data_IF_231420999528
#
_entry.id   IF_231420999528
#
_cell.length_a   1.000
_cell.length_b   1.000
_cell.length_c   1.000
_cell.angle_alpha   90.00
_cell.angle_beta   90.00
_cell.angle_gamma   90.00
#
_symmetry.space_group_name_H-M   'P 1'
#
loop_
_entity.id
_entity.type
_entity.pdbx_description
1 polymer ?
#
# COMPACT_ATOMS: atom_id res chain seq x y z
N UNK A 1 25.90 -8.34 7.60
CA UNK A 1 25.00 -9.42 6.53
C UNK A 1 25.93 -8.61 5.61
N UNK A 2 26.26 -9.96 4.90
CA UNK A 2 27.16 -9.26 3.67
C UNK A 2 26.60 -8.53 2.41
N UNK A 3 27.31 -8.43 1.73
CA UNK A 3 26.63 -7.25 0.24
C UNK A 3 26.05 -8.24 -0.61
N UNK A 4 26.15 -9.53 -0.63
CA UNK A 4 25.15 -10.45 -1.42
C UNK A 4 24.30 -10.79 -0.75
N UNK A 5 23.81 -10.73 0.03
CA UNK A 5 23.32 -11.82 1.03
C UNK A 5 22.03 -10.16 1.47
N UNK A 6 21.96 -9.09 1.39
CA UNK A 6 21.51 -7.84 1.20
C UNK A 6 20.73 -7.64 -0.06
N UNK A 7 21.72 -7.74 -1.35
CA UNK A 7 20.93 -7.96 -2.44
C UNK A 7 20.03 -9.01 -2.91
N UNK A 8 20.18 -10.40 -2.34
CA UNK A 8 19.45 -11.67 -2.73
C UNK A 8 17.69 -11.05 -1.87
N UNK A 9 18.40 -10.69 -0.86
CA UNK A 9 17.01 -10.25 0.56
C UNK A 9 16.10 -9.27 -0.34
N UNK A 10 16.72 -8.02 -0.81
CA UNK A 10 16.28 -7.02 -1.57
C UNK A 10 15.41 -7.41 -2.55
N UNK A 11 16.11 -8.59 -3.15
CA UNK A 11 15.36 -9.04 -5.10
C UNK A 11 14.04 -9.95 -4.69
N UNK A 12 14.48 -10.59 -3.53
CA UNK A 12 13.36 -11.91 -3.00
C UNK A 12 12.20 -10.42 -2.52
N UNK A 13 12.45 -9.26 -1.78
CA UNK A 13 11.48 -8.96 -0.99
C UNK A 13 10.61 -8.02 -2.53
N UNK A 14 11.32 -7.46 -3.70
CA UNK A 14 10.82 -7.19 -4.79
C UNK A 14 9.88 -8.37 -5.43
N UNK A 15 10.59 -9.72 -5.13
CA UNK A 15 9.60 -10.57 -6.06
C UNK A 15 8.08 -11.44 -5.18
N UNK A 16 8.05 -11.32 -3.92
CA UNK A 16 7.48 -11.59 -2.82
C UNK A 16 6.11 -10.02 -2.98
N UNK A 17 6.59 -8.94 -3.19
CA UNK A 17 5.62 -7.85 -3.04
C UNK A 17 5.29 -8.00 -3.84
N UNK A 18 5.68 -7.85 -5.52
CA UNK A 18 5.13 -7.98 -6.92
C UNK A 18 4.38 -8.89 -7.08
N UNK A 19 4.77 -10.43 -6.96
CA UNK A 19 4.33 -11.56 -7.02
C UNK A 19 2.15 -11.41 -5.97
N UNK A 20 2.55 -10.78 -5.13
CA UNK A 20 1.73 -10.73 -3.96
C UNK A 20 0.25 -9.66 -4.56
N UNK A 21 1.02 -8.59 -5.02
CA UNK A 21 0.48 -7.87 -5.84
C UNK A 21 -0.65 -8.12 -7.01
N UNK A 22 0.13 -8.95 -7.89
CA UNK A 22 0.10 -9.65 -8.95
C UNK A 22 -1.32 -11.01 -8.58
N UNK A 23 -1.41 -11.27 -7.94
CA UNK A 23 -1.93 -12.22 -7.43
C UNK A 23 -3.18 -11.50 -6.70
N UNK A 24 -3.02 -11.16 -5.84
CA UNK A 24 -4.16 -9.97 -5.44
C UNK A 24 -5.28 -9.70 -6.45
N UNK A 25 -4.83 -8.74 -7.61
CA UNK A 25 -5.29 -8.28 -8.51
C UNK A 25 -5.86 -9.33 -9.46
N UNK A 26 -5.35 -10.33 -10.15
CA UNK A 26 -6.05 -11.61 -10.70
C UNK A 26 -7.29 -12.03 -9.99
N UNK A 27 -7.01 -11.87 -8.51
CA UNK A 27 -8.34 -12.89 -7.51
C UNK A 27 -9.40 -11.23 -7.77
N UNK A 28 -9.02 -10.43 -7.50
CA UNK A 28 -9.84 -9.24 -7.13
C UNK A 28 -10.76 -8.83 -8.73
N UNK A 29 -9.96 -9.24 -9.79
CA UNK A 29 -10.14 -9.02 -10.90
C UNK A 29 -11.42 -9.87 -11.64
N UNK A 30 -11.24 -11.33 -11.22
CA UNK A 30 -11.86 -12.43 -11.34
C UNK A 30 -13.41 -12.55 -10.21
N UNK A 31 -13.24 -12.10 -8.89
CA UNK A 31 -14.09 -11.69 -8.33
C UNK A 31 -15.54 -10.91 -9.21
N UNK A 32 -14.67 -9.78 -9.34
CA UNK A 32 -15.53 -8.64 -9.77
C UNK A 32 -16.21 -8.98 -10.32
N UNK A 33 -15.74 -9.73 -12.06
CA UNK A 33 -16.66 -10.27 -12.93
C UNK A 33 -17.74 -11.34 -13.26
N UNK A 34 -17.15 -12.29 -11.96
CA UNK A 34 -17.94 -13.28 -11.66
C UNK A 34 -18.74 -12.54 -10.78
N UNK A 35 -18.77 -12.41 -9.73
CA UNK A 35 -19.92 -12.25 -9.14
C UNK A 35 -20.76 -10.24 -8.76
N UNK A 36 -21.74 -10.01 -9.35
CA UNK A 36 -22.48 -8.38 -9.15
C UNK A 36 -22.43 -8.35 -7.68
N UNK A 37 -21.49 -7.43 -7.52
CA UNK A 37 -21.00 -6.75 -6.56
C UNK A 37 -21.48 -5.06 -6.11
N UNK A 38 -22.20 -5.04 -5.04
CA UNK A 38 -22.58 -3.48 -5.50
C UNK A 38 -21.71 -2.53 -4.20
N UNK A 39 -21.73 -1.25 -4.67
CA UNK A 39 -20.66 -0.64 -3.92
C UNK A 39 -20.70 -0.52 -2.30
N UNK A 40 -21.92 -0.58 -1.75
CA UNK A 40 -21.72 -0.81 -0.25
C UNK A 40 -20.95 -2.27 0.32
N UNK A 41 -21.02 -2.95 -0.27
CA UNK A 41 -20.87 -4.33 0.07
C UNK A 41 -19.11 -4.38 -0.25
N UNK A 42 -18.55 -3.79 -1.60
CA UNK A 42 -17.78 -3.36 -2.00
C UNK A 42 -16.77 -2.80 -0.73
N UNK A 43 -17.39 -1.13 -0.25
CA UNK A 43 -16.90 -0.48 0.54
C UNK A 43 -16.54 -0.88 2.00
N UNK A 44 -17.78 -1.81 2.33
CA UNK A 44 -17.49 -2.44 3.71
C UNK A 44 -16.63 -3.21 3.96
N UNK A 45 -16.50 -4.35 2.84
CA UNK A 45 -15.85 -5.27 2.73
C UNK A 45 -13.88 -4.67 3.07
N UNK A 46 -13.85 -3.79 2.09
CA UNK A 46 -12.58 -3.40 1.84
C UNK A 46 -11.81 -2.57 3.72
N UNK A 47 -13.23 -1.61 3.88
CA UNK A 47 -13.07 -0.92 5.02
C UNK A 47 -13.27 -2.33 6.27
N UNK A 48 -13.19 -3.02 6.63
CA UNK A 48 -13.06 -4.50 7.67
C UNK A 48 -11.62 -4.78 6.87
N UNK A 49 -11.50 -5.57 5.65
CA UNK A 49 -10.14 -5.63 6.10
C UNK A 49 -8.75 -5.03 6.39
N UNK A 50 -9.05 -3.64 5.51
CA UNK A 50 -7.97 -2.66 6.02
C UNK A 50 -8.16 -2.02 7.79
N UNK A 51 -9.41 -2.56 8.30
CA UNK A 51 -9.29 -2.49 9.77
C UNK A 51 -8.93 -3.29 10.67
N UNK A 52 -8.70 -4.72 10.04
CA UNK A 52 -8.36 -5.64 10.61
C UNK A 52 -6.58 -5.52 10.42
N UNK A 53 -6.32 -5.25 9.22
CA UNK A 53 -4.97 -4.94 9.02
C UNK A 53 -3.97 -3.79 10.10
N UNK A 54 -4.94 -2.66 10.14
CA UNK A 54 -4.60 -2.00 10.85
C UNK A 54 -4.61 -2.00 12.77
N UNK A 55 -5.52 -3.00 12.95
CA UNK A 55 -5.65 -3.42 14.47
C UNK A 55 -4.03 -4.24 14.65
N UNK A 56 -4.11 -5.29 13.74
CA UNK A 56 -2.97 -6.21 13.47
C UNK A 56 -1.35 -5.68 13.33
N UNK A 57 -1.08 -4.10 12.55
CA UNK A 57 0.00 -3.88 12.18
C UNK A 57 -0.31 -2.64 14.27
N UNK A 58 -0.94 -2.68 14.63
CA UNK A 58 -0.57 -2.01 16.12
C UNK A 58 -0.30 -2.94 17.43
N UNK A 59 -1.02 -4.20 17.02
CA UNK A 59 -1.17 -5.40 18.05
C UNK A 59 0.58 -6.00 18.01
N UNK A 60 0.82 -5.90 16.95
CA UNK A 60 2.72 -6.43 16.17
C UNK A 60 3.65 -5.46 16.88
N UNK A 61 3.62 -4.28 16.84
CA UNK A 61 4.23 -3.23 17.68
C UNK A 61 5.84 -3.29 16.90
N UNK A 62 6.46 -3.48 17.54
CA UNK A 62 8.00 -3.71 17.27
C UNK A 62 8.41 -4.53 17.11
N UNK A 63 7.35 -5.54 16.80
CA UNK A 63 7.84 -7.26 16.54
C UNK A 63 8.51 -7.65 15.07
N UNK A 64 9.40 -8.05 15.22
CA UNK A 64 9.73 -8.29 13.49
C UNK A 64 9.47 -9.74 13.25
N UNK A 65 8.88 -10.55 13.96
CA UNK A 65 8.47 -12.20 13.72
C UNK A 65 7.50 -12.02 12.82
N UNK A 66 7.52 -13.11 11.90
CA UNK A 66 6.65 -13.10 10.37
C UNK A 66 6.25 -14.20 10.21
N UNK A 67 5.30 -14.78 9.55
CA UNK A 67 5.04 -16.04 9.54
C UNK A 67 5.90 -16.40 8.00
N UNK A 68 6.44 -15.85 7.12
CA UNK A 68 7.21 -15.54 5.90
C UNK A 68 8.69 -15.26 6.55
N UNK A 69 9.33 -16.28 6.65
CA UNK A 69 10.78 -16.57 6.77
C UNK A 69 11.38 -14.96 6.44
N UNK A 70 11.07 -14.41 5.37
CA UNK A 70 11.84 -13.27 4.59
C UNK A 70 11.68 -12.43 4.82
N UNK A 71 10.50 -11.89 5.30
CA UNK A 71 9.64 -10.74 5.53
C UNK A 71 10.44 -10.69 7.15
N UNK A 72 10.68 -11.35 7.88
CA UNK A 72 11.33 -11.75 9.09
C UNK A 72 12.85 -11.14 8.80
N UNK A 73 13.86 -11.48 8.15
CA UNK A 73 14.56 -11.13 8.15
C UNK A 73 14.67 -9.79 7.19
N UNK A 74 13.80 -9.59 6.95
CA UNK A 74 13.93 -8.46 5.95
C UNK A 74 13.71 -6.66 7.23
N UNK A 75 12.46 -7.29 7.78
CA UNK A 75 12.14 -6.17 9.29
C UNK A 75 13.31 -6.35 10.19
N UNK A 76 14.00 -7.50 10.80
CA UNK A 76 15.09 -7.69 11.51
C UNK A 76 16.32 -6.63 11.21
N UNK A 77 16.45 -7.19 9.84
CA UNK A 77 17.60 -6.19 9.25
C UNK A 77 17.35 -4.40 8.96
N UNK A 78 15.91 -4.49 9.21
CA UNK A 78 15.85 -2.75 8.64
C UNK A 78 15.71 -2.12 10.32
N UNK A 79 15.18 -2.61 11.31
CA UNK A 79 15.19 -2.57 12.69
C UNK A 79 16.56 -2.17 12.72
N UNK A 80 17.50 -3.38 12.73
CA UNK A 80 18.59 -2.98 13.26
C UNK A 80 19.80 -1.65 12.68
N UNK A 81 19.16 -1.43 11.55
CA UNK A 81 19.20 -0.11 10.62
C UNK A 81 19.00 1.05 11.21
N UNK A 82 17.43 1.16 12.00
CA UNK A 82 16.46 2.62 11.68
C UNK A 82 16.28 2.89 13.20
N UNK A 83 16.53 1.65 13.96
CA UNK A 83 16.30 2.03 15.29
C UNK A 83 14.95 2.20 15.56
N UNK A 84 14.17 2.99 16.41
CA UNK A 84 13.73 3.97 16.67
C UNK A 84 12.99 4.42 15.78
N UNK A 85 13.31 5.03 14.50
CA UNK A 85 12.68 5.13 13.11
C UNK A 85 11.93 4.06 13.05
N UNK A 86 12.08 2.49 12.69
CA UNK A 86 11.78 1.64 12.65
C UNK A 86 10.27 1.66 13.09
N UNK A 87 10.12 1.58 14.64
CA UNK A 87 8.72 1.48 15.40
C UNK A 87 8.03 3.10 14.65
N UNK A 88 8.66 4.29 14.52
CA UNK A 88 8.02 4.98 14.16
C UNK A 88 7.28 5.36 12.58
N UNK A 89 7.77 4.24 11.35
CA UNK A 89 6.92 4.09 10.38
C UNK A 89 6.43 3.37 10.50
N UNK A 90 6.18 2.05 10.95
CA UNK A 90 5.39 0.91 11.88
C UNK A 90 4.07 1.74 12.06
N UNK A 91 4.29 2.32 13.16
CA UNK A 91 3.03 3.57 13.46
C UNK A 91 2.26 4.21 12.89
N UNK A 92 3.13 5.37 12.36
CA UNK A 92 2.46 5.75 11.36
C UNK A 92 2.07 5.15 9.91
N UNK A 93 2.52 4.04 9.55
CA UNK A 93 1.64 2.96 8.43
C UNK A 93 0.73 2.41 9.23
N UNK A 94 0.57 1.86 10.32
CA UNK A 94 -0.93 1.54 10.86
C UNK A 94 -2.23 2.47 10.85
N UNK A 95 -1.02 4.03 11.13
CA UNK A 95 -2.25 5.05 11.29
C UNK A 95 -3.12 5.11 10.36
N UNK A 96 -2.49 5.46 9.05
CA UNK A 96 -2.66 5.74 8.14
C UNK A 96 -3.53 4.38 7.46
N UNK A 97 -3.42 3.30 7.54
CA UNK A 97 -4.51 2.32 7.41
C UNK A 97 -5.63 2.34 8.00
N UNK A 98 -5.57 2.76 9.37
CA UNK A 98 -6.63 3.48 10.52
C UNK A 98 -7.31 4.35 9.46
N UNK A 99 -7.11 5.53 9.16
CA UNK A 99 -7.79 6.70 8.25
C UNK A 99 -8.37 6.07 7.23
N UNK A 100 -7.75 5.15 6.36
CA UNK A 100 -8.36 5.02 5.38
C UNK A 100 -9.13 4.09 5.34
N UNK A 101 -9.37 3.45 6.34
CA UNK A 101 -10.63 1.97 6.28
C UNK A 101 -11.64 3.09 7.10
N UNK A 102 -11.79 3.93 7.98
CA UNK A 102 -12.58 5.23 8.61
C UNK A 102 -13.06 5.73 7.40
N UNK A 103 -12.13 6.30 6.18
CA UNK A 103 -12.68 6.64 4.70
C UNK A 103 -13.54 5.67 4.03
N UNK A 104 -12.77 4.56 3.90
CA UNK A 104 -13.91 3.42 3.40
C UNK A 104 -15.15 3.21 4.13
N UNK A 105 -15.32 3.37 5.46
CA UNK A 105 -16.85 3.17 6.25
C UNK A 105 -17.29 4.71 5.84
N UNK A 106 -16.98 5.52 5.85
CA UNK A 106 -17.35 6.98 4.87
C UNK A 106 -18.01 6.51 3.73
N UNK A 107 -17.29 5.74 2.97
CA UNK A 107 -17.70 5.45 1.48
C UNK A 107 -18.74 4.66 1.53
N UNK A 108 -18.77 3.69 2.45
CA UNK A 108 -19.81 2.65 2.45
C UNK A 108 -21.05 3.24 2.83
N UNK A 109 -21.05 4.52 4.10
CA UNK A 109 -22.29 4.89 4.68
C UNK A 109 -23.04 5.86 3.46
N UNK A 110 -22.16 6.66 2.29
CA UNK A 110 -22.54 7.73 1.42
C UNK A 110 -23.09 6.66 0.86
N UNK A 111 -22.74 5.30 -0.04
CA UNK A 111 -23.06 4.23 -0.69
C UNK A 111 -24.61 3.43 -0.70
N UNK A 112 -25.00 3.90 0.43
CA UNK A 112 -26.25 3.13 1.16
C UNK A 112 -27.47 3.69 0.32
N UNK A 113 -27.80 4.68 -0.03
CA UNK A 113 -28.83 5.25 -0.68
C UNK A 113 -28.89 5.25 -2.30
N UNK A 114 -27.57 4.42 -3.12
CA UNK A 114 -27.65 4.21 -4.21
C UNK A 114 -28.32 2.59 -4.12
N UNK A 115 -29.60 2.53 -4.28
CA UNK A 115 -30.30 1.48 -4.81
C UNK A 115 -29.92 0.54 -5.75
N UNK A 116 -29.27 0.98 -6.67
CA UNK A 116 -29.52 0.47 -7.99
C UNK A 116 -27.22 0.27 -8.91
N UNK A 117 -26.86 0.79 -7.25
CA UNK A 117 -25.07 0.71 -7.56
C UNK A 117 -24.69 -0.26 -7.59
N UNK A 118 -24.52 -0.74 -8.61
CA UNK A 118 -23.38 -1.99 -8.89
C UNK A 118 -21.61 -1.53 -9.30
N UNK A 119 -21.27 -1.81 -7.97
CA UNK A 119 -19.79 -1.55 -8.67
C UNK A 119 -19.75 -2.47 -9.79
N UNK A 120 -18.98 -1.09 -11.00
CA UNK A 120 -18.03 -1.69 -12.20
C UNK A 120 -17.28 -0.67 -12.40
N UNK A 121 -16.18 -1.04 -13.12
CA UNK A 121 -15.11 -0.62 -13.01
C UNK A 121 -14.63 -0.62 -14.36
N UNK A 122 -14.24 0.67 -15.45
CA UNK A 122 -13.84 -0.15 -16.67
C UNK A 122 -12.56 -0.65 -16.50
N UNK A 123 -12.43 -1.82 -17.24
CA UNK A 123 -11.15 -2.41 -17.28
C UNK A 123 -10.18 -1.24 -17.70
N UNK A 124 -10.25 -0.76 -18.43
CA UNK A 124 -8.88 0.11 -19.22
C UNK A 124 -8.56 1.13 -17.74
N UNK A 125 -9.26 2.08 -17.16
CA UNK A 125 -9.38 2.61 -16.20
C UNK A 125 -8.24 1.78 -14.66
N UNK A 126 -9.08 0.51 -14.52
CA UNK A 126 -8.28 0.00 -13.96
C UNK A 126 -7.09 -0.56 -13.69
N UNK A 127 -6.81 -1.22 -15.23
CA UNK A 127 -5.76 -1.34 -16.15
C UNK A 127 -4.73 0.09 -15.54
N UNK A 128 -4.79 0.86 -15.57
CA UNK A 128 -3.70 1.89 -15.30
C UNK A 128 -3.70 2.30 -14.43
N UNK A 129 -4.76 2.16 -13.34
CA UNK A 129 -4.77 2.36 -11.91
C UNK A 129 -3.68 1.20 -11.48
N UNK A 130 -4.00 0.10 -11.63
CA UNK A 130 -2.62 -1.01 -11.20
C UNK A 130 -1.82 -0.32 -11.65
N UNK A 131 -0.94 -0.43 -12.87
CA UNK A 131 0.15 -0.25 -13.36
C UNK A 131 1.08 0.78 -12.50
N UNK A 132 0.15 2.17 -12.36
CA UNK A 132 0.82 3.31 -11.50
C UNK A 132 0.24 2.62 -10.31
N UNK A 133 -0.03 1.88 -9.38
CA UNK A 133 0.19 1.71 -8.15
C UNK A 133 1.39 0.39 -8.09
N UNK A 134 1.56 -0.24 -9.21
CA UNK A 134 2.99 -1.29 -9.19
C UNK A 134 4.28 -0.07 -9.09
N UNK A 135 4.25 0.99 -10.16
CA UNK A 135 5.08 1.47 -10.49
C UNK A 135 5.34 2.53 -9.58
N UNK A 136 4.44 3.37 -8.59
CA UNK A 136 4.52 3.56 -7.64
C UNK A 136 5.44 3.03 -5.94
N UNK A 137 4.78 1.69 -6.29
CA UNK A 137 5.26 0.49 -5.23
C UNK A 137 7.03 0.36 -4.97
N UNK A 138 7.07 0.08 -6.63
CA UNK A 138 8.30 -0.32 -7.05
C UNK A 138 9.49 0.72 -6.69
N UNK A 139 9.29 1.80 -7.06
CA UNK A 139 10.21 3.48 -6.64
C UNK A 139 10.20 3.27 -5.44
N UNK A 140 9.16 3.61 -4.43
CA UNK A 140 8.85 3.94 -3.27
C UNK A 140 10.18 2.82 -2.60
N UNK A 141 10.07 1.65 -2.80
CA UNK A 141 11.22 0.20 -2.36
C UNK A 141 12.65 0.71 -2.48
N UNK A 142 12.52 1.10 -3.92
CA UNK A 142 14.12 1.43 -4.39
C UNK A 142 14.53 2.55 -3.59
N UNK A 143 13.56 3.99 -3.61
CA UNK A 143 14.15 4.90 -2.63
C UNK A 143 14.08 4.51 -1.28
N UNK A 144 13.43 3.42 -0.53
CA UNK A 144 13.51 2.94 0.83
C UNK A 144 14.83 1.94 1.24
N UNK A 145 14.95 1.41 0.12
CA UNK A 145 16.44 0.29 0.06
C UNK A 145 17.68 1.22 -0.13
N UNK A 146 17.62 2.35 -0.95
CA UNK A 146 18.73 2.57 -1.20
C UNK A 146 19.19 3.75 0.20
N UNK A 147 18.52 4.75 0.65
CA UNK A 147 18.11 4.93 2.02
C UNK A 147 18.47 4.23 3.39
N UNK A 148 18.15 2.69 3.39
CA UNK A 148 18.29 1.86 4.47
C UNK A 148 19.47 1.30 4.44
N UNK A 149 19.77 0.77 2.85
CA UNK A 149 21.49 0.33 2.76
C UNK A 149 22.67 1.08 2.94
N UNK A 150 22.76 2.08 2.67
CA UNK A 150 23.61 3.07 2.73
C UNK A 150 23.53 3.92 4.00
N UNK A 151 22.91 3.92 4.90
CA UNK A 151 22.92 4.42 6.42
C UNK A 151 23.79 3.69 7.25
N UNK A 152 25.18 4.50 7.51
CA UNK A 152 26.44 3.60 8.61
C UNK A 152 25.79 3.71 9.54
N UNK A 153 24.88 5.06 10.30
CA UNK A 153 24.17 4.41 11.85
C UNK A 153 22.58 4.98 11.86
N UNK A 154 22.66 4.65 13.43
CA UNK A 154 20.91 5.13 13.62
C UNK A 154 21.13 6.76 13.18
N UNK A 155 21.74 6.95 13.67
CA UNK A 155 21.60 8.95 13.34
C UNK A 155 20.81 9.26 12.14
N UNK A 156 21.86 8.60 11.02
CA UNK A 156 21.67 9.32 9.51
C UNK A 156 20.10 8.70 9.06
N UNK A 157 19.04 8.24 10.43
CA UNK A 157 18.03 7.51 10.29
C UNK A 157 16.75 9.07 10.66
N UNK A 158 17.65 9.60 11.90
CA UNK A 158 16.68 10.74 12.26
C UNK A 158 15.81 11.21 11.41
N UNK A 159 14.20 11.16 12.20
CA UNK A 159 13.42 12.17 10.71
C UNK A 159 13.09 11.87 9.89
N UNK A 160 13.66 10.92 9.62
CA UNK A 160 13.46 9.69 8.25
C UNK A 160 12.28 9.67 8.00
N UNK A 161 11.45 8.97 9.04
CA UNK A 161 9.92 8.62 9.12
C UNK A 161 8.85 10.24 9.12
N UNK A 162 9.23 11.37 9.37
CA UNK A 162 8.26 12.68 8.70
C UNK A 162 8.75 13.27 7.50
N UNK A 163 10.06 12.91 6.71
CA UNK A 163 10.72 13.29 5.86
C UNK A 163 9.95 12.29 4.72
N UNK A 164 9.87 10.78 4.54
CA UNK A 164 9.28 10.35 4.37
C UNK A 164 7.89 10.17 3.99
N UNK A 165 6.99 10.52 4.86
CA UNK A 165 5.65 10.73 5.25
C UNK A 165 5.40 12.03 4.33
N UNK A 166 6.32 13.07 4.27
CA UNK A 166 5.74 13.96 3.49
C UNK A 166 6.44 14.02 1.84
N UNK A 167 6.78 12.75 1.74
CA UNK A 167 7.37 12.70 0.22
C UNK A 167 6.19 11.76 -0.40
N UNK A 168 5.77 10.89 0.46
CA UNK A 168 4.39 9.96 0.14
C UNK A 168 3.44 11.11 -0.55
N UNK A 169 2.86 11.89 0.78
CA UNK A 169 1.73 13.01 0.65
C UNK A 169 1.90 13.74 -0.81
N UNK A 170 3.27 14.41 -1.05
CA UNK A 170 3.15 14.74 -2.27
C UNK A 170 3.04 14.36 -3.58
N UNK A 171 3.55 12.94 -3.77
CA UNK A 171 3.68 11.78 -4.42
C UNK A 171 2.07 11.08 -4.84
N UNK A 172 1.48 10.88 -3.36
CA UNK A 172 0.13 10.82 -3.23
C UNK A 172 -0.69 11.69 -4.15
N UNK A 173 -1.01 13.17 -3.68
CA UNK A 173 -1.61 14.11 -4.55
C UNK A 173 -1.00 14.45 -6.09
N UNK A 174 -0.01 13.93 -6.17
CA UNK A 174 0.52 14.56 -7.92
C UNK A 174 -0.15 13.27 -8.50
N UNK A 175 -0.08 12.05 -8.33
CA UNK A 175 -0.96 10.79 -8.82
C UNK A 175 -2.51 11.32 -8.56
N UNK A 176 -3.28 11.11 -7.63
CA UNK A 176 -4.85 11.42 -6.99
C UNK A 176 -4.93 12.60 -8.27
N UNK A 177 -4.19 13.59 -8.53
CA UNK A 177 -4.70 14.24 -9.35
C UNK A 177 -4.66 14.24 -10.90
N UNK A 178 -3.32 13.23 -11.26
CA UNK A 178 -3.32 12.84 -12.49
C UNK A 178 -4.34 11.59 -12.92
N UNK A 179 -5.16 10.84 -12.02
CA UNK A 179 -6.36 9.65 -11.90
C UNK A 179 -7.19 10.72 -12.09
N UNK A 180 -7.39 11.59 -11.94
CA UNK A 180 -8.68 12.87 -11.60
C UNK A 180 -8.84 13.39 -13.28
N UNK A 181 -7.57 13.90 -13.53
CA UNK A 181 -7.52 14.23 -14.80
C UNK A 181 -7.76 13.14 -16.14
N UNK A 182 -7.08 12.33 -15.61
CA UNK A 182 -7.60 11.25 -16.44
C UNK A 182 -8.95 10.65 -16.61
N UNK A 183 -9.62 10.79 -15.38
CA UNK A 183 -10.77 10.15 -15.31
C UNK A 183 -12.06 11.47 -16.27
N UNK A 184 -11.70 12.57 -16.15
CA UNK A 184 -12.85 13.51 -16.45
C UNK A 184 -12.41 13.63 -17.62
N UNK A 185 -11.47 13.60 -18.31
CA UNK A 185 -10.67 13.41 -19.91
C UNK A 185 -11.74 12.04 -20.52
N UNK A 186 -11.47 10.90 -19.93
CA UNK A 186 -12.13 9.86 -20.61
C UNK A 186 -13.82 10.01 -20.45
N UNK A 187 -14.28 10.47 -19.11
CA UNK A 187 -16.06 10.73 -19.51
C UNK A 187 -16.39 11.89 -20.52
N UNK A 188 -15.70 12.44 -20.65
CA UNK A 188 -15.84 13.52 -21.75
C UNK A 188 -15.95 12.80 -22.85
N UNK A 189 -14.67 12.19 -23.16
CA UNK A 189 -14.31 11.89 -24.53
C UNK A 189 -15.32 10.75 -25.28
N UNK A 190 -16.21 9.82 -24.22
CA UNK A 190 -16.86 8.86 -24.31
C UNK A 190 -18.29 9.58 -24.05
N UNK A 191 -18.81 10.89 -24.54
CA UNK A 191 -19.80 11.05 -24.00
C UNK A 191 -19.93 11.89 -25.58
#
# INVERSE_FOLDING_TARGET
MEPHEIRRMRMNQILLTNGTMLTVLILFFTIINVFTIRFPHFFFTLAVLILIQAIFGFIKRDSTKSFLPILEKVATYEKQKMGDEWSKIRKVSSGWSLVLSAFMFFQFYMSLDYEYGIFQIDPIIMLIVIIMAIVVTNIGMLIHFRKVDRSTSESDMKGYTWKSNLIAGVVGLVFGLAIFMMTIYYVISNI
#
